data_IF_660408231595
#
_entry.id   IF_660408231595
#
_cell.length_a   1.000
_cell.length_b   1.000
_cell.length_c   1.000
_cell.angle_alpha   90.00
_cell.angle_beta   90.00
_cell.angle_gamma   90.00
#
_symmetry.space_group_name_H-M   'P 1'
#
loop_
_entity.id
_entity.type
_entity.pdbx_description
1 polymer ?
#
# COMPACT_ATOMS: atom_id res chain seq x y z
N UNK A 1 23.04 -6.47 14.15
CA UNK A 1 22.77 -5.95 13.24
C UNK A 1 21.15 -6.34 13.16
N UNK A 2 20.37 -5.80 11.54
CA UNK A 2 19.36 -5.90 11.43
C UNK A 2 18.83 -6.13 10.06
N UNK A 3 18.23 -7.35 10.16
CA UNK A 3 18.23 -7.41 8.37
C UNK A 3 16.84 -6.88 8.01
N UNK A 4 16.81 -6.05 6.92
CA UNK A 4 15.39 -5.18 6.41
C UNK A 4 14.49 -5.83 5.90
N UNK A 5 13.10 -5.71 5.37
CA UNK A 5 12.91 -6.20 4.92
C UNK A 5 12.31 -6.82 3.42
N UNK A 6 13.81 -6.07 2.65
CA UNK A 6 13.91 -6.34 1.55
C UNK A 6 15.14 -7.66 1.41
N UNK A 7 15.39 -7.96 2.43
CA UNK A 7 16.18 -9.39 2.06
C UNK A 7 15.53 -10.30 1.93
N UNK A 8 14.08 -10.23 2.32
CA UNK A 8 13.23 -11.74 2.13
C UNK A 8 13.16 -12.65 2.66
N UNK A 9 13.46 -12.62 3.80
CA UNK A 9 12.98 -13.55 4.99
C UNK A 9 11.70 -14.28 5.20
N UNK A 10 11.50 -14.98 3.96
CA UNK A 10 9.95 -15.67 3.45
C UNK A 10 10.36 -16.72 4.11
N UNK A 11 11.46 -17.49 4.81
CA UNK A 11 11.89 -18.93 5.02
C UNK A 11 12.64 -19.26 6.54
N UNK A 12 12.37 -20.25 7.10
CA UNK A 12 13.49 -20.83 8.30
C UNK A 12 14.80 -20.48 7.74
N UNK A 13 15.27 -20.99 6.37
CA UNK A 13 16.38 -21.35 6.26
C UNK A 13 17.21 -19.72 5.97
N UNK A 14 16.63 -18.92 5.39
CA UNK A 14 16.74 -17.26 5.47
C UNK A 14 16.78 -17.11 6.40
N UNK A 15 16.45 -17.39 7.76
CA UNK A 15 16.40 -16.66 9.06
C UNK A 15 17.41 -17.40 9.54
N UNK A 16 17.94 -18.49 9.72
CA UNK A 16 19.35 -19.41 9.93
C UNK A 16 20.54 -19.26 9.20
N UNK A 17 20.35 -19.14 8.17
CA UNK A 17 21.64 -18.01 7.28
C UNK A 17 21.87 -17.02 8.13
N UNK A 18 21.05 -15.62 7.87
CA UNK A 18 21.29 -14.21 8.59
C UNK A 18 21.64 -14.51 9.89
N UNK A 19 20.60 -15.27 11.13
CA UNK A 19 21.65 -15.42 12.46
C UNK A 19 22.98 -16.34 12.20
N UNK A 20 23.62 -16.87 11.36
CA UNK A 20 24.77 -17.13 11.36
C UNK A 20 25.56 -15.90 10.83
N UNK A 21 24.82 -15.20 10.27
CA UNK A 21 25.71 -13.59 9.89
C UNK A 21 26.07 -12.68 11.30
N UNK A 22 25.36 -12.92 12.17
CA UNK A 22 25.89 -12.01 13.43
C UNK A 22 24.50 -11.14 13.10
N UNK A 23 23.54 -11.52 12.33
CA UNK A 23 22.31 -11.01 12.58
C UNK A 23 21.36 -10.88 13.47
N UNK A 24 21.19 -10.01 14.56
CA UNK A 24 20.50 -9.83 15.76
C UNK A 24 18.68 -10.07 15.68
N UNK A 25 18.59 -9.28 14.91
CA UNK A 25 16.94 -9.14 14.51
C UNK A 25 16.42 -8.62 13.11
N UNK A 26 14.67 -8.66 12.73
CA UNK A 26 14.88 -9.08 11.66
C UNK A 26 13.39 -7.89 11.27
N UNK A 27 13.22 -7.42 10.14
CA UNK A 27 12.07 -6.84 9.84
C UNK A 27 11.62 -7.89 8.81
N UNK A 28 9.87 -7.93 9.33
CA UNK A 28 9.40 -8.85 8.36
C UNK A 28 9.19 -8.46 7.22
N UNK A 29 9.03 -9.37 5.92
CA UNK A 29 8.97 -8.39 4.37
C UNK A 29 6.99 -8.10 4.26
N UNK A 30 7.16 -6.90 4.01
CA UNK A 30 6.26 -6.47 3.68
C UNK A 30 4.83 -7.50 2.82
N UNK A 31 5.11 -8.25 2.12
CA UNK A 31 4.71 -9.12 1.73
C UNK A 31 4.29 -10.63 1.88
N UNK A 32 4.68 -10.66 3.36
CA UNK A 32 4.87 -11.67 3.79
C UNK A 32 3.01 -11.85 4.24
N UNK A 33 2.77 -13.06 4.59
CA UNK A 33 1.39 -14.02 5.19
C UNK A 33 1.59 -13.97 6.39
N UNK A 34 -0.09 -13.57 7.41
CA UNK A 34 0.09 -14.26 8.52
C UNK A 34 0.67 -15.81 8.69
N UNK A 35 -0.01 -16.73 7.91
CA UNK A 35 0.43 -18.03 8.10
C UNK A 35 1.85 -17.91 7.80
N UNK A 36 2.98 -17.55 6.96
CA UNK A 36 3.81 -17.82 6.85
C UNK A 36 4.63 -17.15 7.58
N UNK A 37 4.48 -15.76 8.35
CA UNK A 37 5.02 -15.58 9.77
C UNK A 37 5.60 -16.37 10.48
N UNK A 38 4.11 -17.02 10.46
CA UNK A 38 4.34 -17.97 12.00
C UNK A 38 4.78 -19.15 11.92
N UNK A 39 5.46 -19.61 10.36
CA UNK A 39 5.98 -20.37 10.31
C UNK A 39 6.80 -20.51 9.94
N UNK A 40 7.82 -19.04 9.34
CA UNK A 40 8.87 -18.41 9.43
C UNK A 40 9.85 -18.67 10.79
N UNK A 41 9.24 -18.04 11.26
CA UNK A 41 10.00 -17.71 12.76
C UNK A 41 9.53 -18.39 14.01
N UNK A 42 10.16 -19.29 14.27
CA UNK A 42 10.10 -20.20 15.33
C UNK A 42 9.63 -18.88 16.67
N UNK A 43 9.80 -19.80 18.06
CA UNK A 43 8.93 -18.84 18.98
C UNK A 43 10.02 -18.15 19.71
N UNK A 44 11.36 -18.75 19.63
CA UNK A 44 12.63 -17.45 20.21
C UNK A 44 13.17 -16.83 18.98
N UNK A 45 12.77 -17.03 18.09
CA UNK A 45 13.18 -15.56 17.17
C UNK A 45 12.19 -14.73 17.06
N UNK A 46 10.73 -15.07 17.34
CA UNK A 46 9.84 -14.04 17.27
C UNK A 46 10.09 -12.41 17.89
N UNK A 47 10.28 -12.34 19.45
CA UNK A 47 10.90 -11.36 20.35
C UNK A 47 11.84 -10.64 19.66
N UNK A 48 12.70 -11.35 18.48
CA UNK A 48 13.68 -10.29 17.66
C UNK A 48 13.18 -9.60 16.63
N UNK A 49 11.33 -9.98 16.27
CA UNK A 49 11.22 -9.65 14.69
C UNK A 49 10.38 -8.31 15.24
N UNK A 50 10.70 -7.44 14.07
CA UNK A 50 9.91 -6.20 13.89
C UNK A 50 8.65 -6.36 13.02
N UNK A 51 7.27 -5.99 13.10
CA UNK A 51 6.45 -6.51 12.46
C UNK A 51 5.95 -5.21 11.84
N UNK A 52 6.77 -4.72 10.63
CA UNK A 52 5.89 -3.49 10.12
C UNK A 52 4.44 -3.77 9.88
N UNK A 53 3.62 -2.56 10.65
CA UNK A 53 2.37 -1.94 10.49
C UNK A 53 1.57 -1.17 10.55
N UNK A 54 2.75 -0.19 9.74
CA UNK A 54 2.34 1.02 9.20
C UNK A 54 3.86 1.19 8.28
N UNK A 55 3.44 1.29 6.84
CA UNK A 55 4.55 2.13 6.35
C UNK A 55 4.40 2.66 4.48
N UNK A 56 4.64 3.35 4.14
CA UNK A 56 4.36 3.54 2.34
C UNK A 56 5.95 2.83 1.61
N UNK A 57 5.35 1.22 2.05
CA UNK A 57 6.95 0.39 1.18
C UNK A 57 6.95 1.27 -0.39
N UNK A 58 8.46 0.76 -0.68
CA UNK A 58 8.92 1.22 -2.12
C UNK A 58 8.81 -0.17 -2.70
N UNK A 59 7.97 -0.57 -3.64
CA UNK A 59 7.34 -1.86 -4.20
C UNK A 59 8.48 -1.95 -5.64
N UNK A 60 9.35 -0.97 -5.85
CA UNK A 60 10.09 -1.10 -7.09
C UNK A 60 11.09 0.20 -6.67
N UNK A 61 12.35 -0.06 -7.18
CA UNK A 61 13.44 0.52 -7.26
C UNK A 61 14.06 0.82 -8.33
N UNK A 62 14.47 2.04 -9.14
CA UNK A 62 14.83 2.32 -10.66
C UNK A 62 16.13 2.97 -10.15
N UNK A 63 17.26 2.86 -10.43
CA UNK A 63 18.79 2.54 -10.13
C UNK A 63 18.99 3.95 -10.85
N UNK A 64 18.11 5.29 -11.23
CA UNK A 64 18.69 5.96 -11.76
C UNK A 64 17.66 7.20 -11.56
N UNK A 65 17.33 8.36 -12.04
CA UNK A 65 16.62 9.19 -11.55
C UNK A 65 16.10 9.38 -12.73
N UNK A 66 14.50 9.22 -12.98
CA UNK A 66 13.83 9.21 -14.03
C UNK A 66 14.03 11.16 -14.36
N UNK A 67 13.82 11.18 -15.92
CA UNK A 67 14.02 12.10 -16.45
C UNK A 67 12.83 13.32 -16.30
N UNK A 68 12.42 14.71 -15.78
CA UNK A 68 11.60 15.37 -16.00
C UNK A 68 10.59 15.24 -16.72
N UNK A 69 11.01 15.13 -17.91
CA UNK A 69 9.85 14.86 -19.11
C UNK A 69 9.33 13.54 -19.30
N UNK A 70 9.57 12.73 -18.31
CA UNK A 70 8.78 11.67 -17.91
C UNK A 70 7.59 12.31 -16.84
N UNK A 71 6.58 12.34 -17.52
CA UNK A 71 5.18 13.26 -17.31
C UNK A 71 4.15 12.51 -16.07
N UNK A 72 4.59 11.32 -16.13
CA UNK A 72 3.83 10.53 -15.30
C UNK A 72 4.19 10.54 -13.49
N UNK A 73 4.22 11.29 -13.15
CA UNK A 73 4.22 11.27 -11.48
C UNK A 73 3.73 10.15 -10.85
N UNK A 74 2.19 10.12 -11.53
CA UNK A 74 1.23 9.09 -10.55
C UNK A 74 0.53 8.33 -11.73
N UNK A 75 0.36 6.96 -11.55
CA UNK A 75 -0.05 5.72 -12.44
C UNK A 75 -0.75 4.78 -11.28
N UNK A 76 -2.03 4.61 -12.13
CA UNK A 76 -2.72 3.49 -11.85
C UNK A 76 -3.05 1.87 -12.36
N UNK A 77 -2.66 0.96 -11.80
CA UNK A 77 -2.77 -0.33 -12.15
C UNK A 77 -4.02 -1.27 -12.40
N UNK A 78 -4.15 -2.18 -12.89
CA UNK A 78 -5.49 -2.98 -13.25
C UNK A 78 -6.14 -2.94 -12.60
N UNK A 79 -6.12 -2.91 -11.47
CA UNK A 79 -6.92 -3.10 -10.03
C UNK A 79 -6.97 -1.65 -9.62
N UNK A 80 -6.80 -0.51 -10.27
CA UNK A 80 -6.90 0.78 -9.67
C UNK A 80 -6.34 0.85 -8.28
N UNK A 81 -5.30 0.52 -8.27
CA UNK A 81 -4.32 0.76 -7.21
C UNK A 81 -3.38 2.14 -7.74
N UNK A 82 -3.44 3.10 -7.05
CA UNK A 82 -2.73 4.14 -7.25
C UNK A 82 -1.26 4.23 -6.42
N UNK A 83 -0.04 4.55 -7.63
CA UNK A 83 1.08 4.50 -7.05
C UNK A 83 1.61 5.61 -7.33
N UNK A 84 3.01 6.65 -6.92
CA UNK A 84 3.68 7.52 -7.53
C UNK A 84 4.85 7.23 -7.07
N UNK A 85 5.80 7.67 -8.43
CA UNK A 85 6.98 7.94 -8.72
C UNK A 85 7.82 8.96 -7.53
N UNK A 86 8.97 8.48 -6.70
CA UNK A 86 9.79 9.72 -6.02
C UNK A 86 10.98 9.29 -6.31
N UNK A 87 11.34 10.52 -7.12
CA UNK A 87 12.79 10.69 -7.08
C UNK A 87 13.88 10.98 -6.02
N UNK A 88 14.67 10.15 -5.64
CA UNK A 88 16.21 10.95 -5.12
C UNK A 88 17.23 10.77 -5.75
N UNK A 89 18.38 11.74 -5.21
CA UNK A 89 19.92 10.87 -5.36
C UNK A 89 20.39 9.78 -6.12
N UNK A 90 19.61 9.04 -5.22
CA UNK A 90 19.89 7.58 -5.38
C UNK A 90 18.95 6.47 -6.52
N UNK A 91 18.68 7.60 -7.33
CA UNK A 91 17.52 6.60 -8.39
C UNK A 91 16.22 7.09 -7.95
N UNK A 92 15.20 6.18 -8.13
CA UNK A 92 13.25 6.84 -8.35
C UNK A 92 12.49 5.62 -7.95
N UNK A 93 11.71 5.72 -7.07
CA UNK A 93 10.86 4.59 -5.82
C UNK A 93 9.58 4.87 -6.81
N UNK A 94 9.07 3.79 -7.07
CA UNK A 94 7.38 3.20 -7.37
C UNK A 94 6.73 3.31 -5.71
N UNK A 95 5.68 4.00 -5.19
CA UNK A 95 5.09 3.88 -3.87
C UNK A 95 3.89 3.78 -3.90
N UNK A 96 3.13 2.99 -3.26
CA UNK A 96 1.86 3.48 -3.30
C UNK A 96 1.58 4.64 -2.94
N UNK A 97 0.15 4.88 -3.51
CA UNK A 97 -0.21 6.31 -2.73
C UNK A 97 -0.93 6.51 -1.40
N UNK A 98 -1.48 5.36 -1.02
CA UNK A 98 -2.57 4.84 0.40
C UNK A 98 -0.93 4.00 1.20
N UNK A 99 -1.31 4.54 2.36
CA UNK A 99 -0.06 3.13 3.53
C UNK A 99 -0.21 1.82 2.97
N UNK A 100 0.54 0.95 3.31
CA UNK A 100 0.32 -0.34 4.22
C UNK A 100 -0.33 -0.12 5.55
N UNK A 101 -0.82 -1.02 6.19
CA UNK A 101 -1.41 -0.98 7.43
C UNK A 101 -2.04 -2.41 7.91
N UNK A 102 -1.22 -2.33 9.41
CA UNK A 102 -1.60 -3.51 10.31
C UNK A 102 -1.87 -3.54 11.76
N UNK A 103 -2.39 -1.64 11.72
CA UNK A 103 -2.27 -1.06 13.33
C UNK A 103 -3.44 -1.55 13.61
N UNK A 104 -4.85 -2.36 13.71
CA UNK A 104 -5.74 -3.23 13.79
C UNK A 104 -5.20 -4.41 14.22
N UNK A 105 -4.31 -5.29 13.56
CA UNK A 105 -4.18 -6.45 13.85
C UNK A 105 -2.46 -6.47 15.16
N UNK A 106 -2.20 -5.92 15.83
CA UNK A 106 -1.03 -5.45 16.50
C UNK A 106 -1.73 -6.42 18.10
N UNK A 107 -3.03 -6.93 18.38
CA UNK A 107 -3.28 -7.60 19.31
C UNK A 107 -2.81 -9.12 18.95
N UNK A 108 -3.45 -9.34 18.02
CA UNK A 108 -2.98 -10.81 17.63
C UNK A 108 -1.48 -10.93 17.36
N UNK A 109 -1.18 -10.03 16.58
CA UNK A 109 0.32 -10.50 16.56
C UNK A 109 1.18 -10.44 18.31
N UNK A 110 0.78 -9.83 19.24
CA UNK A 110 1.24 -10.20 20.31
C UNK A 110 0.97 -11.49 20.78
N UNK A 111 -0.02 -11.80 20.46
CA UNK A 111 -1.04 -13.29 21.30
C UNK A 111 0.02 -13.99 20.29
N UNK A 112 0.51 -14.17 19.30
CA UNK A 112 1.45 -14.72 18.21
C UNK A 112 2.83 -14.65 18.73
N UNK A 113 3.06 -14.03 19.56
CA UNK A 113 4.64 -13.91 20.50
C UNK A 113 5.25 -12.71 19.49
N UNK A 114 4.79 -11.90 18.56
CA UNK A 114 5.33 -11.24 18.09
C UNK A 114 5.30 -9.51 18.63
N UNK A 115 6.36 -9.31 19.69
CA UNK A 115 6.02 -7.94 20.76
C UNK A 115 6.49 -6.89 20.19
N UNK A 116 7.31 -6.83 18.92
CA UNK A 116 8.15 -5.44 18.48
C UNK A 116 7.50 -5.45 17.04
N UNK A 117 6.38 -4.07 17.02
CA UNK A 117 5.99 -3.20 15.52
C UNK A 117 6.67 -2.32 15.34
N UNK A 118 6.88 -1.96 14.33
CA UNK A 118 7.63 -0.75 13.19
C UNK A 118 6.74 -0.10 12.52
N UNK A 119 6.37 1.35 12.94
CA UNK A 119 5.53 2.02 12.26
C UNK A 119 6.86 3.11 11.53
N UNK A 120 7.11 2.76 10.21
CA UNK A 120 7.85 3.73 9.07
C UNK A 120 7.18 4.44 8.65
N UNK A 121 8.14 5.81 8.88
CA UNK A 121 7.81 7.10 8.01
C UNK A 121 8.68 7.19 7.19
N UNK A 122 10.19 6.85 6.92
CA UNK A 122 11.08 6.87 6.58
C UNK A 122 11.05 7.34 4.88
N UNK A 123 10.26 7.15 4.00
CA UNK A 123 9.97 7.15 2.58
C UNK A 123 8.99 8.65 2.41
N UNK A 124 7.94 8.96 3.33
CA UNK A 124 7.10 9.73 3.23
C UNK A 124 7.12 11.04 4.19
N UNK A 125 6.92 12.33 3.85
CA UNK A 125 6.67 13.78 5.04
C UNK A 125 5.21 13.51 5.00
N UNK A 126 5.05 12.78 6.37
CA UNK A 126 3.43 12.66 7.00
C UNK A 126 3.34 14.22 7.78
N UNK A 127 2.12 14.70 7.84
CA UNK A 127 1.29 15.79 8.60
C UNK A 127 0.97 15.61 9.80
N UNK A 128 1.25 16.55 10.62
CA UNK A 128 0.84 16.55 12.39
C UNK A 128 -0.56 15.26 12.53
N UNK A 129 -1.07 15.82 11.40
CA UNK A 129 -2.67 15.36 12.01
C UNK A 129 -2.93 13.80 11.19
N UNK A 130 -2.11 13.32 9.91
CA UNK A 130 -1.72 12.00 9.82
C UNK A 130 -0.72 11.93 10.89
N UNK A 131 0.07 11.78 11.51
CA UNK A 131 0.78 11.17 12.53
C UNK A 131 0.02 10.65 13.75
N UNK A 132 -1.52 11.82 14.27
CA UNK A 132 -2.12 11.52 15.43
C UNK A 132 -2.87 10.41 15.10
N UNK A 133 -3.86 10.49 13.65
CA UNK A 133 -4.46 9.55 12.93
C UNK A 133 -3.71 7.94 13.31
N UNK A 134 -2.10 8.32 13.01
CA UNK A 134 -1.57 6.40 12.74
C UNK A 134 -1.74 6.58 14.24
N UNK A 135 -1.22 7.14 15.35
CA UNK A 135 -1.57 6.74 16.87
C UNK A 135 -2.83 6.38 17.36
N UNK A 136 -3.75 7.05 16.95
CA UNK A 136 -4.73 6.90 17.55
C UNK A 136 -4.86 5.49 16.87
N UNK A 137 -4.75 5.42 15.39
CA UNK A 137 -5.46 4.37 15.34
C UNK A 137 -4.62 2.89 15.93
N UNK A 138 -3.39 3.01 15.85
CA UNK A 138 -2.68 2.00 16.84
C UNK A 138 -3.17 1.67 18.48
N UNK A 139 -3.36 3.24 19.02
CA UNK A 139 -3.54 2.51 20.32
C UNK A 139 -4.59 2.11 20.43
N UNK A 140 -6.00 2.45 19.32
CA UNK A 140 -7.19 1.72 19.69
C UNK A 140 -7.53 0.53 19.44
N UNK A 141 -6.32 0.14 18.47
CA UNK A 141 -6.46 -0.97 17.53
C UNK A 141 -7.61 -1.21 16.52
N UNK A 142 -7.72 -0.04 15.89
CA UNK A 142 -8.83 0.11 14.84
C UNK A 142 -7.97 0.02 13.40
N UNK A 143 -8.44 -0.13 12.31
CA UNK A 143 -8.20 -0.10 10.89
C UNK A 143 -8.18 1.31 10.75
N UNK A 144 -7.06 1.38 10.00
CA UNK A 144 -6.81 2.68 9.28
C UNK A 144 -8.00 2.77 7.97
N UNK A 145 -8.43 4.27 8.06
CA UNK A 145 -9.52 4.32 7.27
C UNK A 145 -9.00 3.94 5.37
N UNK A 146 -7.60 4.63 5.34
CA UNK A 146 -7.60 4.68 3.57
C UNK A 146 -6.22 3.65 3.82
N UNK A 147 -6.18 2.29 3.06
CA UNK A 147 -5.18 1.65 3.37
C UNK A 147 -4.72 1.42 1.33
N UNK A 148 -3.55 0.65 1.09
CA UNK A 148 -3.19 0.04 0.31
C UNK A 148 -3.27 -1.11 0.73
N UNK A 149 -3.79 -2.41 -0.54
CA UNK A 149 -4.00 -3.49 -0.33
C UNK A 149 -3.52 -4.51 -1.48
N UNK A 150 -1.95 -3.98 -1.31
CA UNK A 150 -1.33 -4.86 -2.62
C UNK A 150 -0.99 -6.11 -2.35
N UNK A 151 -1.33 -6.58 -1.22
CA UNK A 151 -0.95 -7.57 -0.81
C UNK A 151 -2.47 -9.00 -0.27
N UNK A 152 -3.43 -8.26 -0.42
CA UNK A 152 -4.21 -8.97 -0.05
C UNK A 152 -4.61 -10.58 -0.17
N UNK A 153 -3.75 -11.27 -0.94
CA UNK A 153 -4.50 -12.74 -1.30
C UNK A 153 -3.14 -13.18 0.13
N UNK A 154 -2.21 -12.54 0.55
CA UNK A 154 -1.47 -13.60 0.73
C UNK A 154 -1.23 -12.65 2.25
N UNK A 155 -1.91 -11.93 2.43
CA UNK A 155 -1.97 -11.15 3.64
C UNK A 155 -2.65 -11.65 5.30
N UNK A 156 -2.64 -10.24 6.17
CA UNK A 156 -3.22 -10.27 7.44
C UNK A 156 -4.67 -10.21 7.35
N UNK A 157 -5.23 -10.59 5.88
CA UNK A 157 -6.90 -10.40 5.71
C UNK A 157 -7.55 -11.84 5.86
N UNK A 158 -8.38 -12.11 6.86
CA UNK A 158 -9.76 -13.31 7.09
C UNK A 158 -10.33 -13.13 5.33
N UNK A 159 -10.78 -14.55 5.40
CA UNK A 159 -11.32 -14.96 4.09
C UNK A 159 -12.25 -14.17 4.05
N UNK A 160 -13.06 -14.59 4.57
CA UNK A 160 -14.14 -13.44 4.39
C UNK A 160 -14.60 -12.10 3.90
N UNK A 161 -13.38 -11.25 4.93
CA UNK A 161 -12.90 -9.78 4.35
C UNK A 161 -12.69 -9.39 3.44
N UNK A 162 -11.83 -10.58 2.77
CA UNK A 162 -11.05 -10.94 0.94
C UNK A 162 -12.21 -10.90 -0.01
N UNK A 163 -13.31 -11.94 0.73
CA UNK A 163 -14.60 -12.09 -0.46
C UNK A 163 -15.59 -10.77 -0.24
N UNK A 164 -15.66 -10.28 1.04
CA UNK A 164 -17.04 -8.70 0.99
C UNK A 164 -15.96 -7.75 0.53
N UNK A 165 -14.70 -7.90 0.02
CA UNK A 165 -14.14 -6.75 -0.86
C UNK A 165 -14.17 -6.89 -2.48
N UNK A 166 -14.06 -7.93 -2.74
CA UNK A 166 -14.16 -8.73 -3.86
C UNK A 166 -15.21 -7.79 -4.66
N UNK A 167 -16.34 -8.90 -3.61
CA UNK A 167 -17.92 -8.61 -4.02
C UNK A 167 -18.15 -6.82 -4.20
N UNK A 168 -17.81 -5.92 -3.43
CA UNK A 168 -18.16 -4.55 -3.37
C UNK A 168 -17.38 -3.71 -4.26
N UNK A 169 -16.25 -4.03 -4.36
CA UNK A 169 -15.19 -4.30 -6.01
C UNK A 169 -16.02 -4.08 -6.80
N UNK A 170 -16.29 -5.12 -7.16
CA UNK A 170 -17.43 -5.88 -8.46
C UNK A 170 -18.72 -4.68 -8.22
N UNK A 171 -19.55 -4.57 -7.05
CA UNK A 171 -20.54 -3.36 -7.32
C UNK A 171 -20.52 -2.44 -7.53
N UNK A 172 -19.21 -1.65 -6.99
CA UNK A 172 -18.76 -0.39 -7.89
C UNK A 172 -18.27 -0.18 -8.76
N UNK A 173 -17.88 -1.67 -9.42
CA UNK A 173 -17.59 -1.40 -11.03
C UNK A 173 -18.35 -1.15 -12.07
N UNK A 174 -19.40 -2.07 -11.71
CA UNK A 174 -20.94 -2.51 -12.42
C UNK A 174 -21.30 -1.05 -11.80
N UNK A 175 -21.52 -0.23 -11.20
CA UNK A 175 -22.18 0.85 -10.84
C UNK A 175 -21.12 2.22 -11.77
N UNK A 176 -20.36 1.82 -11.82
CA UNK A 176 -19.32 3.15 -12.85
C UNK A 176 -19.55 2.39 -14.36
N UNK A 177 -19.85 1.49 -14.74
CA UNK A 177 -20.27 0.87 -15.94
C UNK A 177 -21.70 1.64 -16.72
N UNK A 178 -22.77 1.24 -15.45
CA UNK A 178 -24.18 1.35 -15.81
C UNK A 178 -24.19 3.66 -15.46
N UNK A 179 -23.08 3.93 -14.87
CA UNK A 179 -23.30 5.59 -14.85
C UNK A 179 -23.01 6.13 -16.07
N UNK A 180 -21.70 5.36 -16.88
CA UNK A 180 -21.14 6.22 -18.05
C UNK A 180 -22.38 5.60 -19.57
N UNK A 181 -22.58 4.09 -19.15
CA UNK A 181 -23.74 4.11 -20.47
C UNK A 181 -24.76 4.99 -20.40
N UNK A 182 -25.49 5.47 -19.00
CA UNK A 182 -26.50 6.25 -19.19
C UNK A 182 -26.28 7.38 -19.90
N UNK A 183 -24.73 8.24 -19.84
CA UNK A 183 -24.41 9.39 -20.34
C UNK A 183 -24.21 9.74 -22.19
N UNK A 184 -24.06 8.56 -22.67
CA UNK A 184 -23.63 8.53 -24.26
C UNK A 184 -25.55 8.52 -24.46
N UNK A 185 -26.07 8.72 -24.04
CA UNK A 185 -27.85 9.10 -24.29
C UNK A 185 -28.30 10.24 -24.28
N UNK A 186 -27.41 11.18 -23.93
CA UNK A 186 -27.96 12.65 -24.10
C UNK A 186 -28.03 13.43 -25.63
N UNK A 187 -28.81 13.42 -26.37
CA UNK A 187 -28.68 14.36 -27.73
C UNK A 187 -27.93 15.10 -27.25
N UNK A 188 -26.86 16.05 -27.84
CA UNK A 188 -26.43 17.34 -28.05
C UNK A 188 -27.17 17.92 -28.76
N UNK A 189 -27.70 19.22 -27.58
CA UNK A 189 -28.56 19.96 -28.65
C UNK A 189 -27.88 21.08 -29.41
N UNK A 190 -28.04 21.31 -30.85
CA UNK A 190 -27.53 21.76 -31.64
C UNK A 190 -28.08 22.91 -31.49
N UNK A 191 -27.08 23.98 -30.66
CA UNK A 191 -27.15 25.59 -31.02
C UNK A 191 -26.84 25.97 -32.21
N UNK A 192 -27.97 26.47 -32.70
CA UNK A 192 -28.30 27.65 -33.93
C UNK A 192 -27.08 28.45 -34.15
N UNK A 193 -26.15 28.72 -34.75
CA UNK A 193 -25.53 30.03 -34.96
C UNK A 193 -26.27 31.08 -35.44
N UNK A 194 -26.67 31.97 -35.05
CA UNK A 194 -27.09 33.17 -35.48
C UNK A 194 -26.27 34.07 -36.10
N UNK A 195 -26.08 34.06 -37.34
CA UNK A 195 -25.56 35.12 -38.11
C UNK A 195 -25.77 36.28 -38.33
N UNK A 196 -24.99 37.39 -37.44
CA UNK A 196 -24.87 38.94 -37.53
C UNK A 196 -24.05 39.28 -38.60
N UNK A 197 -25.25 40.17 -38.99
CA UNK A 197 -25.26 41.07 -40.81
C UNK A 197 -24.49 41.91 -40.16
N UNK A 198 -23.41 42.07 -41.01
CA UNK A 198 -22.75 43.56 -41.82
C UNK A 198 -23.95 44.49 -42.08
N UNK A 199 -23.41 45.23 -41.21
CA UNK A 199 -24.06 46.90 -41.69
C UNK A 199 -22.87 47.46 -42.45
N UNK A 200 -22.75 47.97 -43.52
CA UNK A 200 -21.14 48.94 -43.73
C UNK A 200 -22.12 50.64 -43.16
N UNK A 201 -21.54 51.51 -42.73
CA UNK A 201 -21.28 52.62 -42.93
C UNK A 201 -19.85 53.11 -42.66
#
# INVERSE_FOLDING_TARGET
LVAGPYLYTFNRWAVSFFENQDIGAFVMPYEDSRKNLEATYDLNVRARVLVPVFAYPALFRIRFKLPEDYGFTYFSDKEEGMFKVVSSDDGSFVMPELPFSLLDKTEFLSQSGFKKILVDFSKTKLSKGQIKNVSSSLFKKQPFPEVNRFNWKDGFYDPQQIEEYKASSERAAAAKKLGKSGEKGRPKSRGGAVRAGKRKK
#
